data_IF_492514660089
#
_entry.id   IF_492514660089
#
_cell.length_a   1.000
_cell.length_b   1.000
_cell.length_c   1.000
_cell.angle_alpha   90.00
_cell.angle_beta   90.00
_cell.angle_gamma   90.00
#
_symmetry.space_group_name_H-M   'P 1'
#
loop_
_entity.id
_entity.type
_entity.pdbx_description
1 polymer ?
#
# COMPACT_ATOMS: atom_id res chain seq x y z
N UNK A 1 -32.13 -51.15 69.50
CA UNK A 1 -30.95 -50.15 69.99
C UNK A 1 -30.88 -49.91 68.37
N UNK A 2 -31.30 -49.16 67.66
CA UNK A 2 -30.77 -49.27 66.20
C UNK A 2 -30.33 -48.15 65.73
N UNK A 3 -28.99 -48.13 64.91
CA UNK A 3 -28.19 -46.98 64.82
C UNK A 3 -28.65 -46.76 63.46
N UNK A 4 -29.20 -46.12 62.81
CA UNK A 4 -29.61 -45.62 61.30
C UNK A 4 -28.41 -44.57 60.70
N UNK A 5 -27.63 -45.23 60.03
CA UNK A 5 -26.21 -44.36 59.34
C UNK A 5 -26.81 -43.93 58.39
N UNK A 6 -27.20 -42.39 58.36
CA UNK A 6 -27.35 -41.38 57.21
C UNK A 6 -26.34 -41.30 56.53
N UNK A 7 -26.08 -41.70 55.32
CA UNK A 7 -25.56 -41.23 54.28
C UNK A 7 -25.92 -40.07 53.60
N UNK A 8 -25.39 -38.90 53.90
CA UNK A 8 -24.72 -38.04 52.63
C UNK A 8 -24.51 -38.07 51.38
N UNK A 9 -25.40 -38.28 50.66
CA UNK A 9 -24.92 -38.07 49.27
C UNK A 9 -24.67 -36.46 48.78
N UNK A 10 -23.35 -36.10 48.73
CA UNK A 10 -22.64 -34.97 48.23
C UNK A 10 -22.53 -35.17 46.83
N UNK A 11 -24.05 -34.08 46.73
CA UNK A 11 -23.49 -33.81 45.00
C UNK A 11 -22.69 -32.52 44.90
N UNK A 12 -21.48 -33.17 44.08
CA UNK A 12 -20.58 -32.71 43.32
C UNK A 12 -20.86 -32.22 42.01
N UNK A 13 -21.63 -30.45 42.60
CA UNK A 13 -22.07 -29.43 41.17
C UNK A 13 -20.45 -29.32 40.59
N UNK A 14 -19.97 -30.01 39.30
CA UNK A 14 -19.23 -29.58 38.61
C UNK A 14 -19.64 -28.27 38.02
N UNK A 15 -19.12 -26.89 38.08
CA UNK A 15 -19.41 -25.83 37.52
C UNK A 15 -18.10 -25.65 36.33
N UNK A 16 -18.78 -26.15 34.98
CA UNK A 16 -18.01 -25.69 33.47
C UNK A 16 -18.24 -24.91 33.56
N UNK A 17 -17.30 -23.82 34.08
CA UNK A 17 -16.85 -22.09 33.79
C UNK A 17 -16.21 -22.70 31.53
N UNK A 18 -17.30 -22.40 31.56
CA UNK A 18 -16.78 -22.42 29.52
C UNK A 18 -16.20 -20.70 29.88
N UNK A 19 -14.96 -20.98 30.16
CA UNK A 19 -14.39 -19.52 29.48
C UNK A 19 -14.70 -19.89 28.02
N UNK A 20 -15.40 -18.83 27.61
CA UNK A 20 -15.50 -18.55 25.98
C UNK A 20 -14.28 -17.58 26.08
N UNK A 21 -13.31 -18.22 25.07
CA UNK A 21 -11.95 -17.50 25.03
C UNK A 21 -12.61 -16.85 23.72
N UNK A 22 -12.83 -15.46 24.36
CA UNK A 22 -12.88 -14.26 22.89
C UNK A 22 -11.62 -14.29 22.71
N UNK A 23 -11.68 -15.10 21.27
CA UNK A 23 -10.48 -15.12 20.42
C UNK A 23 -10.35 -13.38 20.32
N UNK A 24 -9.63 -12.36 20.67
CA UNK A 24 -9.27 -11.39 19.97
C UNK A 24 -9.05 -11.39 18.58
N UNK A 25 -10.42 -10.24 18.43
CA UNK A 25 -10.53 -9.89 16.41
C UNK A 25 -9.29 -9.86 15.84
N UNK A 26 -8.55 -10.24 14.76
CA UNK A 26 -7.23 -9.81 13.93
C UNK A 26 -7.89 -8.60 13.60
N UNK A 27 -7.13 -7.39 13.53
CA UNK A 27 -7.00 -6.34 13.27
C UNK A 27 -6.26 -6.12 12.39
N UNK A 28 -6.72 -5.50 11.04
CA UNK A 28 -5.41 -5.28 9.64
C UNK A 28 -5.77 -4.08 9.42
N UNK A 29 -4.69 -3.12 9.18
CA UNK A 29 -4.84 -1.66 8.60
C UNK A 29 -4.69 -1.40 7.21
N UNK A 30 -5.10 -0.83 7.16
CA UNK A 30 -5.08 -0.42 5.33
C UNK A 30 -5.46 0.95 5.54
N UNK A 31 -4.97 1.80 4.74
CA UNK A 31 -5.10 3.78 4.17
C UNK A 31 -6.20 3.79 3.77
N UNK A 32 -7.00 3.42 3.04
CA UNK A 32 -8.40 3.61 2.44
C UNK A 32 -8.65 4.75 1.47
N UNK A 33 -6.86 4.81 0.65
CA UNK A 33 -7.24 6.21 0.27
C UNK A 33 -6.20 6.06 -1.60
N UNK A 34 -5.86 4.34 -1.36
CA UNK A 34 -4.86 3.83 -2.75
C UNK A 34 -6.18 3.09 -3.56
N UNK A 35 -7.11 3.46 -4.28
CA UNK A 35 -7.92 2.29 -5.10
C UNK A 35 -6.65 2.01 -6.26
N UNK A 36 -6.77 1.03 -6.98
CA UNK A 36 -7.98 -0.01 -6.82
C UNK A 36 -7.95 -0.96 -5.52
N UNK A 37 -7.02 -0.66 -5.09
CA UNK A 37 -6.40 -1.65 -3.52
C UNK A 37 -7.61 -1.53 -2.44
N UNK A 38 -7.43 -0.44 -2.17
CA UNK A 38 -8.08 -0.14 -0.83
C UNK A 38 -8.51 1.20 -1.01
N UNK A 39 -10.04 1.75 -0.78
CA UNK A 39 -10.60 2.87 -0.68
C UNK A 39 -11.80 3.23 -0.17
N UNK A 40 -12.51 4.16 -0.15
CA UNK A 40 -14.00 4.65 0.75
C UNK A 40 -14.98 4.48 -0.91
N UNK A 41 -16.04 4.20 -0.18
CA UNK A 41 -17.28 4.45 -0.77
C UNK A 41 -17.53 5.78 -0.73
N UNK A 42 -18.49 6.00 -0.61
CA UNK A 42 -19.87 7.43 -0.80
C UNK A 42 -20.20 7.40 0.51
N UNK A 43 -20.46 6.39 1.36
CA UNK A 43 -20.87 6.23 2.76
C UNK A 43 -19.35 6.53 3.46
N UNK A 44 -18.18 6.21 3.16
CA UNK A 44 -17.00 6.43 4.14
C UNK A 44 -16.88 5.22 4.57
N UNK A 45 -17.52 3.62 3.87
CA UNK A 45 -17.12 2.64 4.18
C UNK A 45 -15.88 1.76 3.41
N UNK A 46 -14.57 1.44 3.46
CA UNK A 46 -13.40 0.88 3.56
C UNK A 46 -14.00 0.21 2.21
N UNK A 47 -13.61 -0.10 1.31
CA UNK A 47 -13.68 -1.01 -0.15
C UNK A 47 -12.48 -1.40 -1.17
N UNK A 48 -12.60 -2.32 -1.91
CA UNK A 48 -11.28 -2.80 -2.58
C UNK A 48 -10.73 -4.02 -2.45
N UNK A 49 -9.82 -4.17 -3.47
CA UNK A 49 -9.30 -5.77 -3.51
C UNK A 49 -8.80 -5.97 -2.16
N UNK A 50 -7.69 -5.22 -1.35
CA UNK A 50 -7.32 -6.01 -0.02
C UNK A 50 -7.80 -6.02 0.67
N UNK A 51 -9.11 -4.78 0.96
CA UNK A 51 -10.21 -5.03 1.97
C UNK A 51 -11.21 -6.44 1.66
N UNK A 52 -11.26 -6.95 0.63
CA UNK A 52 -11.62 -8.38 0.36
C UNK A 52 -11.62 -9.69 0.42
N UNK A 53 -10.15 -9.30 0.25
CA UNK A 53 -8.68 -10.30 0.41
C UNK A 53 -8.75 -10.61 1.84
N UNK A 54 -8.94 -9.47 2.79
CA UNK A 54 -8.95 -9.61 4.46
C UNK A 54 -10.19 -10.20 4.59
N UNK A 55 -11.28 -9.80 3.93
CA UNK A 55 -12.26 -10.75 4.76
C UNK A 55 -12.44 -12.32 4.40
N UNK A 56 -11.62 -12.83 3.01
CA UNK A 56 -11.71 -13.76 2.70
C UNK A 56 -10.59 -14.66 3.38
N UNK A 57 -9.58 -14.31 3.83
CA UNK A 57 -8.41 -14.83 4.52
C UNK A 57 -8.99 -14.91 5.62
N UNK A 58 -9.72 -14.19 6.35
CA UNK A 58 -10.20 -13.97 7.84
C UNK A 58 -11.21 -15.49 7.86
N UNK A 59 -12.19 -15.07 6.96
CA UNK A 59 -13.29 -16.75 6.80
C UNK A 59 -12.25 -17.65 6.49
N UNK A 60 -11.67 -17.93 5.60
CA UNK A 60 -10.37 -19.17 5.08
C UNK A 60 -9.82 -19.38 7.14
N UNK A 61 -9.33 -18.78 7.63
CA UNK A 61 -8.44 -19.37 8.73
C UNK A 61 -9.37 -19.40 9.79
N UNK A 62 -10.65 -19.40 9.57
CA UNK A 62 -11.90 -19.06 10.93
C UNK A 62 -12.20 -18.05 11.80
N UNK A 63 -11.37 -17.14 11.43
CA UNK A 63 -11.29 -16.26 12.46
C UNK A 63 -12.13 -14.77 12.29
N UNK A 64 -12.15 -13.99 13.32
CA UNK A 64 -12.80 -13.04 12.92
C UNK A 64 -12.16 -11.74 12.89
N UNK A 65 -12.18 -10.39 11.90
CA UNK A 65 -11.25 -9.74 11.90
C UNK A 65 -12.26 -8.31 11.70
N UNK A 66 -11.11 -7.30 12.08
CA UNK A 66 -11.65 -6.35 11.74
C UNK A 66 -10.85 -5.34 11.11
N UNK A 67 -11.36 -4.39 9.63
CA UNK A 67 -10.05 -3.32 9.22
C UNK A 67 -10.23 -2.25 10.40
N UNK A 68 -9.04 -1.51 10.33
CA UNK A 68 -8.31 -0.55 10.82
C UNK A 68 -8.08 0.57 9.52
N UNK A 69 -8.45 1.66 9.63
CA UNK A 69 -7.96 2.64 9.24
C UNK A 69 -6.54 3.55 9.73
N UNK A 70 -5.64 3.46 8.65
CA UNK A 70 -4.43 4.54 9.01
C UNK A 70 -3.89 5.32 8.27
N UNK A 71 -3.43 6.39 8.39
CA UNK A 71 -2.58 6.86 6.99
C UNK A 71 -1.44 6.14 7.34
N UNK A 72 -0.93 5.99 5.92
CA UNK A 72 -0.19 5.44 5.08
C UNK A 72 1.45 5.75 5.83
N UNK A 73 1.94 6.81 5.76
CA UNK A 73 3.19 7.51 6.49
C UNK A 73 3.02 7.01 8.09
N UNK A 74 2.01 6.64 8.82
CA UNK A 74 1.64 6.13 10.33
C UNK A 74 1.70 4.54 10.11
N UNK A 75 1.74 4.01 9.19
CA UNK A 75 1.09 2.61 9.36
C UNK A 75 1.91 1.48 9.82
N UNK A 76 3.09 1.36 9.54
CA UNK A 76 4.67 0.66 10.43
C UNK A 76 4.87 1.04 11.84
N UNK A 77 4.76 2.22 11.86
CA UNK A 77 4.94 2.75 13.26
C UNK A 77 3.67 2.14 13.94
N UNK A 78 2.65 2.53 13.34
CA UNK A 78 1.00 1.52 14.21
C UNK A 78 1.05 0.16 14.24
N UNK A 79 1.51 -0.62 13.71
CA UNK A 79 1.75 -1.87 13.94
C UNK A 79 2.47 -2.63 14.69
N UNK A 80 3.91 -1.60 14.65
CA UNK A 80 5.20 -1.58 16.29
C UNK A 80 4.11 -1.70 17.22
N UNK A 81 3.09 -0.83 17.20
CA UNK A 81 2.38 -0.14 18.73
C UNK A 81 1.12 -1.16 18.75
N UNK A 82 1.27 -1.80 18.08
CA UNK A 82 0.12 -2.65 17.93
C UNK A 82 -1.27 -2.21 17.76
N UNK A 83 -1.78 -1.28 17.22
CA UNK A 83 -2.59 -0.42 16.53
C UNK A 83 -3.82 -1.75 16.34
N UNK A 84 -3.38 -2.62 15.41
CA UNK A 84 -3.24 -3.64 14.22
C UNK A 84 -2.16 -4.86 14.72
N UNK A 85 -2.68 -5.42 13.81
CA UNK A 85 -1.99 -7.37 14.08
C UNK A 85 -1.20 -7.15 12.53
N UNK A 86 -1.86 -6.76 11.44
CA UNK A 86 -1.03 -6.76 10.09
C UNK A 86 -1.47 -5.87 9.38
N UNK A 87 -1.04 -5.75 8.59
CA UNK A 87 -1.07 -4.24 7.11
C UNK A 87 -1.62 -5.13 6.30
N UNK A 88 -2.27 -4.42 5.42
CA UNK A 88 -3.31 -5.00 3.95
C UNK A 88 -3.13 -3.74 3.29
N UNK A 89 -2.62 -2.94 2.59
CA UNK A 89 -2.32 -1.63 2.15
C UNK A 89 -0.96 -1.34 1.24
N UNK A 90 -1.26 -2.05 -0.01
CA UNK A 90 -0.05 -2.21 -1.10
C UNK A 90 0.95 -2.28 -0.87
N UNK A 91 1.86 -2.58 0.28
CA UNK A 91 3.01 -2.62 0.81
C UNK A 91 3.92 -3.21 -0.19
N UNK A 92 4.74 -2.92 -0.50
CA UNK A 92 5.96 -3.42 -1.68
C UNK A 92 6.90 -4.13 -0.42
N UNK A 93 7.41 -5.28 -0.62
CA UNK A 93 8.49 -5.71 -0.13
C UNK A 93 9.82 -5.28 -0.52
N UNK A 94 10.75 -3.79 0.40
CA UNK A 94 11.84 -3.90 0.33
C UNK A 94 12.25 -4.76 1.61
N UNK A 95 14.65 -4.85 1.28
CA UNK A 95 15.00 -4.81 2.06
C UNK A 95 15.08 -3.91 3.06
N UNK A 96 14.62 -2.64 3.14
CA UNK A 96 14.24 -1.64 4.66
C UNK A 96 13.61 -1.80 5.61
N UNK A 97 12.40 -1.88 4.50
CA UNK A 97 10.59 -2.14 5.36
C UNK A 97 10.90 -4.01 6.46
N UNK A 98 12.10 -4.93 5.53
CA UNK A 98 12.25 -6.19 6.00
C UNK A 98 13.20 -6.47 7.29
N UNK A 99 13.73 -4.97 7.40
CA UNK A 99 14.65 -4.71 9.06
C UNK A 99 13.69 -4.33 10.13
N UNK A 100 12.50 -4.16 10.24
CA UNK A 100 11.77 -3.67 11.19
C UNK A 100 10.68 -4.58 10.97
N UNK A 101 9.54 -5.18 9.57
CA UNK A 101 8.51 -6.03 9.88
C UNK A 101 8.82 -7.04 9.08
N UNK A 102 8.15 -8.31 9.54
CA UNK A 102 8.06 -9.62 8.86
C UNK A 102 6.76 -9.26 7.16
N UNK A 103 7.20 -9.94 6.30
CA UNK A 103 6.19 -9.77 5.33
C UNK A 103 5.44 -11.33 4.89
N UNK A 104 4.42 -11.12 4.67
CA UNK A 104 3.74 -12.97 4.15
C UNK A 104 4.42 -12.90 2.27
N UNK A 105 4.01 -13.80 1.61
CA UNK A 105 4.27 -13.78 0.49
C UNK A 105 3.98 -13.03 -0.43
N UNK A 106 3.80 -12.32 -1.54
CA UNK A 106 3.78 -11.53 -2.48
C UNK A 106 1.97 -11.89 -2.86
N UNK A 107 0.58 -10.69 -2.93
CA UNK A 107 -0.15 -11.02 -3.24
C UNK A 107 -0.44 -10.46 -4.86
N UNK A 108 0.42 -9.62 -4.68
CA UNK A 108 0.06 -8.79 -6.51
C UNK A 108 1.68 -7.68 -7.04
N UNK A 109 1.48 -7.83 -7.84
CA UNK A 109 2.59 -7.85 -8.72
C UNK A 109 2.10 -5.91 -8.90
N UNK A 110 3.16 -4.73 -8.98
CA UNK A 110 2.85 -4.00 -9.30
C UNK A 110 4.24 -3.11 -9.95
N UNK A 111 3.92 -2.07 -10.94
CA UNK A 111 5.00 -1.22 -11.42
C UNK A 111 4.54 -0.07 -10.87
N UNK A 112 5.97 0.81 -11.03
CA UNK A 112 5.77 2.46 -10.81
C UNK A 112 5.83 3.15 -12.28
N UNK A 113 4.82 4.41 -12.56
CA UNK A 113 5.42 5.05 -13.41
C UNK A 113 5.34 6.70 -13.41
N UNK A 114 5.77 7.37 -14.33
CA UNK A 114 5.09 8.28 -14.26
C UNK A 114 4.02 8.75 -14.86
N UNK A 115 2.52 9.12 -14.46
CA UNK A 115 1.78 10.11 -14.89
C UNK A 115 2.27 12.01 -15.16
N UNK A 116 1.05 12.15 -16.54
CA UNK A 116 1.30 13.72 -16.77
C UNK A 116 -0.16 14.12 -16.98
N UNK A 117 -0.51 14.80 -17.36
CA UNK A 117 -1.74 15.58 -18.03
C UNK A 117 -1.04 15.19 -19.42
N UNK A 118 -2.18 15.27 -20.52
CA UNK A 118 -2.20 15.06 -21.64
C UNK A 118 -2.21 16.28 -22.60
N UNK A 119 -0.54 16.61 -23.14
CA UNK A 119 -0.53 17.73 -23.85
C UNK A 119 0.78 17.99 -23.16
N UNK A 120 1.58 17.72 -22.20
CA UNK A 120 2.83 17.75 -21.52
C UNK A 120 3.73 17.62 -22.57
N UNK A 121 4.98 18.26 -22.41
CA UNK A 121 6.06 18.37 -22.96
C UNK A 121 6.99 16.82 -22.12
N UNK A 122 6.27 16.45 -21.13
CA UNK A 122 7.00 14.69 -21.07
C UNK A 122 6.70 14.02 -21.90
N UNK A 123 5.39 14.31 -22.93
CA UNK A 123 5.24 13.02 -23.57
C UNK A 123 6.14 12.47 -24.55
N UNK A 124 6.63 11.55 -24.89
CA UNK A 124 7.35 10.79 -26.19
C UNK A 124 8.60 10.98 -25.34
N UNK A 125 8.79 11.00 -24.49
CA UNK A 125 10.08 10.40 -23.65
C UNK A 125 10.84 9.09 -24.37
N UNK A 126 11.97 9.41 -24.82
CA UNK A 126 12.90 7.75 -25.61
C UNK A 126 13.36 7.30 -24.44
N UNK A 127 12.42 6.37 -24.01
CA UNK A 127 13.03 5.42 -23.27
C UNK A 127 12.42 4.14 -23.20
N UNK A 128 13.21 2.70 -23.32
CA UNK A 128 12.79 1.71 -22.67
C UNK A 128 11.34 1.78 -22.17
N UNK A 129 10.54 0.63 -22.14
CA UNK A 129 9.16 0.74 -22.27
C UNK A 129 8.99 0.26 -20.67
N UNK A 130 10.15 -0.64 -19.82
CA UNK A 130 10.23 -0.62 -18.57
C UNK A 130 11.85 -1.33 -18.45
N UNK A 131 12.02 -0.88 -17.02
CA UNK A 131 13.61 -0.54 -16.45
C UNK A 131 13.17 -1.67 -15.23
N UNK A 132 14.36 -2.51 -15.07
CA UNK A 132 14.49 -3.10 -13.41
C UNK A 132 15.60 -2.91 -13.15
N UNK A 133 15.29 -1.88 -11.53
CA UNK A 133 16.67 -0.95 -11.00
C UNK A 133 17.68 -1.77 -10.84
N UNK A 134 17.22 -3.22 -10.21
CA UNK A 134 18.19 -4.50 -9.49
C UNK A 134 19.06 -4.88 -10.70
N UNK A 135 18.72 -5.19 -11.57
CA UNK A 135 19.51 -5.45 -13.31
C UNK A 135 20.64 -4.31 -13.90
N UNK A 136 20.47 -3.05 -13.44
CA UNK A 136 21.31 -2.32 -14.36
C UNK A 136 21.25 -2.38 -15.78
N UNK A 137 22.64 -2.35 -16.66
CA UNK A 137 23.00 -2.42 -17.06
C UNK A 137 22.52 -0.66 -18.47
N UNK A 138 22.75 -0.87 -20.04
CA UNK A 138 22.42 -0.17 -20.62
C UNK A 138 21.33 0.80 -20.74
N UNK A 139 20.13 -0.31 -20.30
CA UNK A 139 18.93 0.04 -20.61
C UNK A 139 18.52 1.28 -19.28
N UNK A 140 18.76 0.34 -18.28
CA UNK A 140 18.43 1.29 -16.70
C UNK A 140 19.10 2.67 -17.08
N UNK A 141 20.09 2.56 -17.20
CA UNK A 141 21.19 3.71 -18.00
C UNK A 141 20.64 4.50 -18.82
N UNK A 142 20.37 4.44 -19.58
CA UNK A 142 19.60 5.44 -20.63
C UNK A 142 18.55 6.09 -20.30
N UNK A 143 17.47 5.11 -19.30
CA UNK A 143 16.16 5.31 -18.90
C UNK A 143 16.47 6.66 -18.24
N UNK A 144 17.63 6.34 -16.94
CA UNK A 144 17.59 7.73 -15.76
C UNK A 144 18.24 8.42 -16.21
N UNK A 145 19.28 8.35 -17.40
CA UNK A 145 20.07 9.91 -18.12
C UNK A 145 18.62 10.81 -18.80
N UNK A 146 17.89 9.79 -19.51
CA UNK A 146 16.80 10.33 -20.46
C UNK A 146 15.85 11.77 -19.56
N UNK A 147 15.69 10.64 -18.39
CA UNK A 147 14.63 10.81 -16.65
C UNK A 147 15.34 12.33 -16.17
N UNK A 148 16.73 12.59 -15.83
CA UNK A 148 17.56 13.40 -15.40
C UNK A 148 17.60 14.84 -16.27
N UNK A 149 17.25 14.28 -17.60
CA UNK A 149 17.07 15.83 -18.76
C UNK A 149 15.76 16.10 -18.56
N UNK A 150 14.85 15.45 -18.84
CA UNK A 150 13.50 15.45 -19.31
C UNK A 150 12.65 16.26 -17.59
N UNK A 151 13.05 16.15 -16.71
CA UNK A 151 12.40 16.13 -15.19
C UNK A 151 13.36 17.33 -14.69
N UNK A 152 14.39 18.02 -15.05
CA UNK A 152 15.29 19.14 -14.41
C UNK A 152 14.25 20.29 -14.39
N UNK A 153 14.19 20.34 -13.15
CA UNK A 153 13.56 21.79 -12.96
C UNK A 153 12.30 21.68 -12.76
N UNK A 154 11.41 20.45 -12.95
CA UNK A 154 10.24 19.55 -12.84
C UNK A 154 9.40 19.56 -11.45
N UNK A 155 8.45 19.50 -11.12
CA UNK A 155 7.48 19.66 -10.16
C UNK A 155 6.93 18.46 -10.07
N UNK A 156 7.58 16.81 -9.69
CA UNK A 156 6.79 15.56 -9.37
C UNK A 156 6.52 15.90 -8.12
N UNK A 157 5.27 15.36 -7.93
CA UNK A 157 4.31 14.73 -7.06
C UNK A 157 4.27 13.68 -6.59
N UNK A 158 4.20 13.20 -5.29
CA UNK A 158 4.21 11.72 -4.89
C UNK A 158 3.70 11.56 -3.31
N UNK A 159 3.11 10.31 -2.98
CA UNK A 159 2.75 10.57 -1.97
C UNK A 159 4.26 10.23 -0.54
N UNK A 160 3.85 10.64 0.56
CA UNK A 160 5.06 10.61 1.28
C UNK A 160 5.15 9.49 2.21
N UNK A 161 6.35 9.47 2.89
CA UNK A 161 6.88 7.76 3.28
C UNK A 161 6.54 6.69 2.19
N UNK A 162 6.61 7.02 0.37
CA UNK A 162 6.56 5.71 -0.29
C UNK A 162 7.91 5.33 -0.89
N UNK A 163 8.07 4.40 -1.35
CA UNK A 163 9.25 3.90 -2.32
C UNK A 163 9.39 5.07 -3.66
N UNK A 164 8.43 5.16 -3.97
CA UNK A 164 8.49 6.41 -5.08
C UNK A 164 8.98 7.34 -4.38
N UNK A 165 8.84 8.43 -3.21
CA UNK A 165 9.04 9.40 -2.77
C UNK A 165 11.13 8.85 -2.44
N UNK A 166 10.90 8.17 -2.02
CA UNK A 166 12.18 7.51 -1.62
C UNK A 166 13.36 7.56 -2.96
N UNK A 167 12.96 7.20 -3.95
CA UNK A 167 13.55 7.07 -5.61
C UNK A 167 13.81 8.44 -6.07
N UNK A 168 12.45 9.25 -6.00
CA UNK A 168 12.47 10.67 -6.39
C UNK A 168 14.09 11.06 -5.37
N UNK A 169 14.02 11.81 -4.07
CA UNK A 169 15.10 11.89 -3.13
C UNK A 169 16.42 11.25 -3.47
N UNK A 170 16.63 9.54 -4.11
CA UNK A 170 17.88 9.41 -3.91
C UNK A 170 18.71 9.80 -4.69
N UNK A 171 18.56 10.98 -5.96
CA UNK A 171 19.58 11.77 -6.83
C UNK A 171 19.18 10.99 -8.08
N UNK A 172 18.70 9.62 -8.12
CA UNK A 172 18.58 8.47 -9.57
C UNK A 172 18.76 9.28 -10.67
N UNK A 173 17.55 9.96 -10.78
CA UNK A 173 16.46 10.84 -11.85
C UNK A 173 17.41 12.43 -11.57
N UNK A 174 18.42 12.94 -10.82
CA UNK A 174 18.84 14.66 -10.81
C UNK A 174 17.87 14.69 -9.78
N UNK A 175 18.53 16.42 -9.98
CA UNK A 175 17.64 17.12 -9.44
C UNK A 175 16.06 17.65 -9.88
N UNK A 176 14.70 17.47 -8.91
CA UNK A 176 14.07 17.34 -9.19
C UNK A 176 13.28 18.27 -7.86
N UNK A 177 12.43 18.91 -8.14
CA UNK A 177 11.35 19.51 -7.17
C UNK A 177 10.15 18.75 -6.41
N UNK A 178 10.36 17.82 -5.58
CA UNK A 178 9.46 16.93 -5.29
C UNK A 178 8.61 17.20 -4.30
N UNK A 179 7.65 17.42 -4.62
CA UNK A 179 6.10 17.60 -3.38
C UNK A 179 5.29 16.77 -3.33
N UNK A 180 5.46 16.51 -1.76
CA UNK A 180 4.69 15.32 -1.46
C UNK A 180 3.40 15.26 -0.80
N UNK A 181 2.66 14.75 -0.58
CA UNK A 181 1.24 14.57 -0.58
C UNK A 181 1.00 13.46 0.93
N UNK A 182 -0.03 13.76 1.55
CA UNK A 182 -0.24 12.56 2.91
C UNK A 182 -0.96 11.74 1.81
N UNK A 183 -1.86 11.59 0.87
CA UNK A 183 -2.73 10.50 0.20
C UNK A 183 -2.33 10.47 -1.74
N UNK A 184 -2.52 9.17 -2.12
CA UNK A 184 -2.19 9.03 -3.28
C UNK A 184 -3.67 10.12 -4.49
N UNK A 185 -4.94 10.20 -3.37
CA UNK A 185 -5.87 11.16 -4.23
C UNK A 185 -5.72 12.48 -4.25
N UNK A 186 -4.46 13.14 -3.24
CA UNK A 186 -3.94 14.25 -3.37
C UNK A 186 -3.30 14.54 -4.14
N UNK A 187 -2.60 13.70 -4.53
CA UNK A 187 -1.33 13.64 -5.79
C UNK A 187 -1.98 13.38 -6.93
N UNK A 188 -3.36 12.80 -7.68
CA UNK A 188 -3.75 12.65 -8.70
C UNK A 188 -4.67 14.14 -8.44
N UNK A 189 -5.10 14.69 -7.63
CA UNK A 189 -6.21 16.00 -7.55
C UNK A 189 -4.80 16.97 -8.03
N UNK A 190 -3.66 17.56 -7.58
CA UNK A 190 -2.94 18.46 -8.04
C UNK A 190 -2.49 17.71 -9.34
N UNK A 191 -1.81 16.62 -9.60
CA UNK A 191 -1.50 16.80 -11.16
C UNK A 191 -2.54 16.90 -12.32
N UNK A 192 -4.02 17.03 -11.98
CA UNK A 192 -5.17 17.11 -12.75
C UNK A 192 -5.24 18.73 -13.01
N UNK A 193 -4.97 19.37 -11.71
CA UNK A 193 -4.95 20.68 -11.70
C UNK A 193 -3.93 21.23 -12.30
N UNK A 194 -2.54 20.75 -13.08
CA UNK A 194 -1.58 21.39 -13.29
C UNK A 194 -0.72 22.40 -12.54
N UNK A 195 -0.91 21.63 -10.57
CA UNK A 195 0.22 22.06 -9.78
C UNK A 195 0.98 21.27 -9.90
N UNK A 196 1.35 20.15 -10.12
CA UNK A 196 2.66 19.16 -10.80
C UNK A 196 3.29 19.40 -12.25
N UNK A 197 3.76 18.91 -12.50
CA UNK A 197 4.14 18.87 -13.81
C UNK A 197 4.13 17.33 -14.25
N UNK A 198 4.42 16.43 -13.07
CA UNK A 198 4.65 14.96 -13.41
C UNK A 198 4.11 14.45 -11.87
N UNK A 199 3.24 13.32 -11.89
CA UNK A 199 3.63 12.54 -10.49
C UNK A 199 4.51 11.18 -10.84
N UNK A 200 4.48 10.77 -9.63
CA UNK A 200 5.25 8.93 -9.47
C UNK A 200 4.42 8.21 -8.78
N UNK A 201 4.03 7.36 -8.71
CA UNK A 201 3.23 6.29 -8.38
C UNK A 201 3.37 5.24 -9.19
N UNK A 202 2.33 4.04 -8.48
CA UNK A 202 2.24 2.95 -9.21
C UNK A 202 1.21 3.20 -10.36
N UNK A 203 1.37 2.88 -11.43
CA UNK A 203 0.57 3.05 -12.72
C UNK A 203 -0.59 3.06 -12.86
N UNK A 204 -1.28 1.62 -12.68
CA UNK A 204 -2.65 1.48 -11.60
C UNK A 204 -3.06 2.53 -11.08
N UNK A 205 -3.08 3.58 -10.49
CA UNK A 205 -3.60 4.31 -9.52
C UNK A 205 -3.97 5.13 -10.25
N UNK A 206 -3.18 5.74 -11.44
CA UNK A 206 -2.92 6.82 -12.35
C UNK A 206 -4.09 6.57 -13.06
N UNK A 207 -4.30 4.73 -13.99
CA UNK A 207 -5.40 4.78 -14.32
C UNK A 207 -6.48 4.39 -14.12
N UNK A 208 -6.69 4.09 -13.08
CA UNK A 208 -8.10 4.30 -11.99
C UNK A 208 -8.58 5.66 -11.83
N UNK A 209 -7.84 6.00 -11.92
CA UNK A 209 -8.07 8.06 -11.43
C UNK A 209 -8.77 8.40 -13.04
N UNK A 210 -7.95 8.29 -13.91
CA UNK A 210 -7.91 8.16 -15.20
C UNK A 210 -9.47 8.47 -15.75
N UNK A 211 -9.73 6.77 -15.36
CA UNK A 211 -11.16 5.85 -15.42
C UNK A 211 -12.39 6.87 -14.98
N UNK A 212 -11.94 6.86 -13.76
CA UNK A 212 -13.21 7.29 -13.05
C UNK A 212 -13.20 8.78 -13.01
N UNK A 213 -12.24 9.76 -13.19
CA UNK A 213 -12.54 11.55 -13.29
C UNK A 213 -12.89 11.65 -14.43
N UNK A 214 -12.56 10.75 -15.87
CA UNK A 214 -12.65 11.36 -16.82
C UNK A 214 -11.53 12.70 -17.34
N UNK A 215 -10.63 12.50 -16.44
CA UNK A 215 -9.44 13.66 -16.85
C UNK A 215 -8.05 12.82 -17.73
N UNK A 216 -7.60 13.78 -18.55
CA UNK A 216 -7.18 12.83 -19.23
C UNK A 216 -5.38 12.67 -19.14
N UNK A 217 -5.50 12.27 -18.03
CA UNK A 217 -4.18 11.59 -17.38
C UNK A 217 -3.13 10.70 -17.79
N UNK A 218 -2.15 10.50 -19.14
CA UNK A 218 -1.42 9.51 -19.11
C UNK A 218 -0.08 9.08 -19.02
N UNK A 219 0.19 8.46 -18.97
CA UNK A 219 1.46 7.53 -18.47
C UNK A 219 2.51 7.90 -19.58
N UNK A 220 3.82 8.41 -18.96
CA UNK A 220 5.35 8.18 -19.53
C UNK A 220 6.47 7.43 -19.08
N UNK A 221 7.44 7.72 -19.69
CA UNK A 221 8.42 7.38 -19.27
C UNK A 221 8.50 5.54 -19.24
N UNK A 222 9.54 5.14 -18.67
CA UNK A 222 9.26 3.72 -18.30
C UNK A 222 8.42 3.31 -17.11
N UNK A 223 7.99 1.79 -17.38
CA UNK A 223 7.68 1.36 -15.88
C UNK A 223 8.98 0.80 -14.94
N UNK A 224 8.79 1.08 -14.34
CA UNK A 224 9.95 0.94 -12.95
C UNK A 224 9.69 -0.50 -12.37
N UNK A 225 10.52 -1.24 -12.09
CA UNK A 225 10.36 -2.33 -11.08
C UNK A 225 11.82 -2.97 -10.21
N UNK A 226 12.09 -3.95 -8.97
CA UNK A 226 13.10 -4.03 -8.45
C UNK A 226 13.64 -2.91 -8.02
N UNK A 227 14.59 -2.72 -7.30
CA UNK A 227 15.95 -2.47 -6.27
C UNK A 227 14.52 -1.53 -5.20
N UNK A 228 14.76 -0.05 -5.79
CA UNK A 228 14.25 0.83 -4.21
C UNK A 228 12.20 0.65 -4.26
N UNK A 229 11.91 -0.19 -5.63
CA UNK A 229 10.27 -0.33 -5.62
C UNK A 229 10.03 -1.56 -5.14
N UNK A 230 10.90 -2.51 -4.93
CA UNK A 230 10.79 -3.86 -4.58
C UNK A 230 10.48 -4.75 -5.41
N UNK A 231 9.48 -5.61 -5.45
CA UNK A 231 9.28 -6.44 -6.23
C UNK A 231 7.52 -7.23 -6.26
N UNK A 232 6.92 -7.65 -5.42
CA UNK A 232 5.78 -7.56 -5.09
C UNK A 232 4.91 -6.69 -3.82
N UNK A 233 3.87 -6.60 -3.53
CA UNK A 233 2.94 -6.74 -2.55
C UNK A 233 2.57 -7.75 -1.37
N UNK A 234 2.93 -7.15 0.00
CA UNK A 234 2.66 -8.02 0.47
C UNK A 234 2.15 -7.98 2.03
#
# INVERSE_FOLDING_TARGET
>A
MNIIKRFSLGLLISLFLSISANADKIRIGTEGAYPPWNSKDASGKLIGFEVELAWTLCRYIGQQCTIVEQDWDGMIPALLMRKFDAIMAGMSITAERQKTITFSQGYADEVAQLAVMKGSSLEGMDTPSGINLSLGGSDVKKALKTLTGALAGKTVCVQTATIHQNFLDSGDVGSVNVRTYKTQDEVNLDLASGRCDAALAAAVAFTDYAEKSGKPVVLVGPTFSGGAFGNVMA
#
